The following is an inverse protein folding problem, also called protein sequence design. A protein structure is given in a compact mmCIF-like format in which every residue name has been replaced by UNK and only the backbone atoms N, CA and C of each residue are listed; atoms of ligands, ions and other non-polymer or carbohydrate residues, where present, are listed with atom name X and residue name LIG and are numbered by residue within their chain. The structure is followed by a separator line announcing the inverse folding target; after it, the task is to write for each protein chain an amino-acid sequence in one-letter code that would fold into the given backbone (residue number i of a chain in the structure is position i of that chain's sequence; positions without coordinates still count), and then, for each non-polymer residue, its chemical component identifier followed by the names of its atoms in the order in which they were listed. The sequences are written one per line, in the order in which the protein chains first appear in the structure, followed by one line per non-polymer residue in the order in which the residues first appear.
data_IF_409261922652
#
_entry.id   IF_409261922652
#
_cell.length_a   1.000
_cell.length_b   1.000
_cell.length_c   1.000
_cell.angle_alpha   90.00
_cell.angle_beta   90.00
_cell.angle_gamma   90.00
#
_symmetry.space_group_name_H-M   'P 1'
#
loop_
_entity.id
_entity.type
_entity.pdbx_description
1 polymer ?
#
# COMPACT_ATOMS: atom_id res chain seq x y z
N UNK A 1 -16.29 -4.52 -2.34
CA UNK A 1 -16.11 -6.08 -2.51
C UNK A 1 -14.58 -5.66 -3.08
N UNK A 2 -13.41 -6.52 -2.18
CA UNK A 2 -12.28 -7.19 -3.07
C UNK A 2 -11.97 -8.37 -3.52
N UNK A 3 -11.68 -8.67 -4.72
CA UNK A 3 -11.81 -9.83 -5.24
C UNK A 3 -10.34 -10.02 -5.71
N UNK A 4 -9.14 -10.25 -5.26
CA UNK A 4 -7.64 -9.97 -5.51
C UNK A 4 -7.61 -11.55 -6.91
N UNK A 5 -6.88 -11.47 -8.01
CA UNK A 5 -6.70 -12.82 -9.50
C UNK A 5 -5.77 -13.27 -8.62
N UNK A 6 -4.59 -12.95 -7.76
CA UNK A 6 -4.03 -13.77 -7.06
C UNK A 6 -4.29 -14.91 -6.11
N UNK A 7 -5.74 -15.02 -5.39
CA UNK A 7 -6.19 -15.60 -4.47
C UNK A 7 -7.51 -16.61 -5.29
N UNK A 8 -7.22 -16.88 -6.75
CA UNK A 8 -8.05 -17.30 -7.34
C UNK A 8 -8.52 -19.01 -7.60
N UNK A 9 -7.58 -19.32 -6.73
CA UNK A 9 -7.33 -21.14 -6.64
C UNK A 9 -7.22 -21.34 -5.49
N UNK A 10 -7.73 -19.70 -4.17
CA UNK A 10 -7.62 -20.34 -2.43
C UNK A 10 -9.05 -20.27 -1.67
N UNK A 11 -9.27 -20.86 -0.90
CA UNK A 11 -10.21 -20.05 0.02
C UNK A 11 -9.26 -18.77 0.78
N UNK A 12 -10.55 -17.91 0.97
CA UNK A 12 -9.92 -16.40 1.50
C UNK A 12 -9.12 -16.87 3.04
N UNK A 13 -9.06 -17.68 3.53
CA UNK A 13 -7.82 -18.41 4.81
C UNK A 13 -6.83 -18.65 4.15
N UNK A 14 -6.94 -19.49 3.21
CA UNK A 14 -5.93 -20.28 2.61
C UNK A 14 -4.68 -18.93 1.98
N UNK A 15 -5.45 -17.84 1.56
CA UNK A 15 -4.63 -17.02 0.59
C UNK A 15 -4.02 -15.79 1.77
N UNK A 16 -4.74 -15.72 2.92
CA UNK A 16 -3.92 -14.96 3.99
C UNK A 16 -3.53 -15.95 4.13
N UNK A 17 -2.92 -16.81 4.83
CA UNK A 17 -1.99 -17.98 5.06
C UNK A 17 -0.83 -18.08 4.17
N UNK A 18 -1.21 -18.23 2.89
CA UNK A 18 -0.11 -18.30 1.75
C UNK A 18 0.41 -16.96 1.42
N UNK A 19 -0.10 -15.84 2.54
CA UNK A 19 0.24 -14.39 2.01
C UNK A 19 0.07 -13.90 0.43
N UNK A 20 -0.98 -14.53 -0.35
CA UNK A 20 -1.99 -14.32 -1.53
C UNK A 20 -2.50 -12.91 -1.46
N UNK A 21 -3.11 -13.05 -0.29
CA UNK A 21 -3.95 -11.60 0.27
C UNK A 21 -3.40 -11.35 2.02
N UNK A 22 -2.47 -9.57 1.73
CA UNK A 22 -2.16 -9.20 3.28
C UNK A 22 -2.79 -8.22 3.84
N UNK A 23 -3.95 -8.17 3.54
CA UNK A 23 -4.84 -7.25 4.17
C UNK A 23 -5.41 -7.33 6.10
N UNK A 24 -4.68 -8.95 6.05
CA UNK A 24 -5.01 -9.50 7.28
C UNK A 24 -3.53 -9.70 8.10
N UNK A 25 -3.69 -9.52 9.48
CA UNK A 25 -1.91 -10.22 10.45
C UNK A 25 -2.08 -11.45 10.47
N UNK A 26 -0.67 -11.59 10.32
CA UNK A 26 -0.87 -13.42 10.86
C UNK A 26 0.18 -13.54 12.20
N UNK A 27 -0.08 -14.61 13.44
CA UNK A 27 -0.01 -14.67 14.62
C UNK A 27 1.90 -15.72 14.25
N UNK A 28 2.36 -15.37 14.87
CA UNK A 28 3.52 -16.17 15.26
C UNK A 28 3.56 -17.66 14.60
N UNK A 29 2.06 -18.13 15.21
CA UNK A 29 2.00 -19.66 14.82
C UNK A 29 0.94 -19.73 13.41
N UNK A 30 1.15 -18.48 13.00
CA UNK A 30 -0.03 -18.44 11.30
C UNK A 30 -1.28 -18.91 11.74
N UNK A 31 -1.64 -18.35 12.58
CA UNK A 31 -3.12 -17.69 13.04
C UNK A 31 -3.61 -16.43 11.99
N UNK A 32 -4.73 -16.35 11.70
CA UNK A 32 -5.48 -15.00 10.68
C UNK A 32 -5.70 -14.34 12.29
N UNK A 33 -4.72 -12.85 12.23
CA UNK A 33 -5.07 -11.93 13.26
C UNK A 33 -6.05 -11.04 13.05
N UNK A 34 -5.94 -9.86 13.32
CA UNK A 34 -7.54 -8.47 12.88
C UNK A 34 -6.36 -8.09 11.85
N UNK A 35 -7.39 -7.12 11.11
CA UNK A 35 -7.27 -6.77 9.62
C UNK A 35 -6.01 -5.65 9.97
N UNK A 36 -5.18 -5.62 9.01
CA UNK A 36 -3.95 -4.82 8.84
C UNK A 36 -4.14 -3.25 8.71
N UNK A 37 -3.39 -2.56 9.76
CA UNK A 37 -3.54 -0.98 9.91
C UNK A 37 -2.88 -0.65 9.14
N UNK A 38 -1.70 -0.88 8.36
CA UNK A 38 -0.84 -0.52 7.79
C UNK A 38 -1.29 -0.63 6.50
N UNK A 39 -1.77 -1.33 6.14
CA UNK A 39 -2.20 -2.10 4.83
C UNK A 39 -3.18 -0.77 3.89
N UNK A 40 -3.29 -0.68 2.42
CA UNK A 40 -3.75 0.03 2.17
C UNK A 40 -4.82 0.34 1.90
N UNK A 41 -5.64 -1.03 2.09
CA UNK A 41 -7.03 -0.94 1.83
C UNK A 41 -7.56 -0.58 3.25
N UNK A 42 -6.85 -0.51 4.33
CA UNK A 42 -7.44 0.62 5.95
C UNK A 42 -7.63 1.39 5.40
N UNK A 43 -6.46 2.41 5.08
CA UNK A 43 -6.50 3.89 4.21
C UNK A 43 -7.77 4.00 3.79
N UNK A 44 -7.81 3.35 2.20
CA UNK A 44 -9.17 3.59 1.52
C UNK A 44 -9.97 3.77 2.53
N UNK A 45 -10.28 2.37 3.20
CA UNK A 45 -11.31 2.05 4.07
C UNK A 45 -11.94 3.89 5.12
N UNK A 46 -11.11 3.78 5.93
CA UNK A 46 -10.85 4.92 6.66
C UNK A 46 -11.29 6.19 5.80
N UNK A 47 -10.47 6.45 4.72
CA UNK A 47 -10.78 7.51 4.07
C UNK A 47 -12.59 7.60 3.97
N UNK A 48 -12.86 6.56 3.01
CA UNK A 48 -14.49 6.65 2.75
C UNK A 48 -15.08 6.86 4.21
N UNK A 49 -15.40 6.26 5.26
CA UNK A 49 -15.76 6.56 6.43
C UNK A 49 -15.76 7.58 6.92
N UNK A 50 -14.65 8.19 7.01
CA UNK A 50 -14.06 9.65 7.61
C UNK A 50 -15.68 10.37 6.58
N UNK A 51 -15.33 10.46 5.35
CA UNK A 51 -16.02 11.42 4.37
C UNK A 51 -17.20 11.23 3.98
N UNK A 52 -18.03 10.11 4.48
CA UNK A 52 -19.38 9.31 4.18
C UNK A 52 -20.17 9.60 5.08
N UNK A 53 -19.26 10.03 6.74
CA UNK A 53 -19.86 10.22 8.05
C UNK A 53 -20.36 8.50 8.08
N UNK A 54 -19.54 7.23 8.43
CA UNK A 54 -20.61 5.88 8.32
C UNK A 54 -19.81 5.53 9.53
N UNK A 55 -20.14 4.68 10.59
CA UNK A 55 -19.43 4.19 11.55
C UNK A 55 -18.49 3.26 11.46
N UNK A 56 -19.12 2.68 10.08
CA UNK A 56 -18.80 0.99 9.76
C UNK A 56 -18.55 0.75 8.85
N UNK A 57 -17.58 -0.29 7.88
CA UNK A 57 -17.76 -0.66 6.97
C UNK A 57 -17.82 -2.70 6.53
N UNK A 58 -18.27 -2.90 5.99
CA UNK A 58 -18.38 -4.20 5.73
C UNK A 58 -17.22 -4.55 4.84
N UNK A 59 -15.70 -5.04 5.24
CA UNK A 59 -14.96 -5.63 4.07
C UNK A 59 -15.06 -6.87 3.98
N UNK A 60 -16.09 -7.41 2.04
CA UNK A 60 -15.52 -8.50 1.94
C UNK A 60 -14.35 -9.03 1.01
N UNK A 61 -13.81 -9.70 1.50
CA UNK A 61 -13.10 -10.51 0.53
C UNK A 61 -13.70 -11.77 -0.38
N UNK A 62 -13.81 -11.52 -1.33
CA UNK A 62 -14.56 -12.90 -1.86
C UNK A 62 -13.45 -13.85 -2.77
N UNK A 63 -13.30 -15.05 -2.69
CA UNK A 63 -12.54 -15.77 -3.99
C UNK A 63 -13.80 -17.07 -4.38
N UNK A 64 -13.51 -17.10 -5.25
CA UNK A 64 -14.16 -18.33 -6.05
C UNK A 64 -14.47 -19.85 -5.37
N UNK A 65 -13.69 -19.63 -4.01
CA UNK A 65 -13.83 -21.19 -3.20
C UNK A 65 -14.71 -20.31 -1.82
N UNK A 66 -14.88 -19.28 -1.55
CA UNK A 66 -15.63 -18.32 -0.27
C UNK A 66 -15.42 -17.08 0.11
N UNK A 67 -16.23 -16.75 0.57
CA UNK A 67 -16.33 -15.43 1.72
C UNK A 67 -15.33 -15.17 2.76
N UNK A 68 -15.09 -14.14 2.85
CA UNK A 68 -14.75 -13.88 4.08
C UNK A 68 -14.90 -12.74 4.48
N UNK A 69 -15.69 -12.50 5.22
CA UNK A 69 -16.57 -10.79 6.13
C UNK A 69 -15.46 -10.14 7.17
N UNK A 70 -15.58 -8.87 7.34
CA UNK A 70 -14.27 -8.34 8.51
C UNK A 70 -15.33 -6.83 8.53
N UNK A 71 -15.65 -6.62 10.04
CA UNK A 71 -16.43 -5.36 10.20
C UNK A 71 -15.28 -3.90 10.45
N UNK A 72 -15.13 -3.33 9.25
CA UNK A 72 -14.00 -2.16 10.14
C UNK A 72 -14.54 -1.09 10.92
N UNK A 73 -14.66 -0.63 12.00
CA UNK A 73 -14.88 0.47 12.51
C UNK A 73 -14.57 1.89 11.99
N UNK A 74 -14.77 2.88 12.00
CA UNK A 74 -14.34 4.53 11.92
C UNK A 74 -13.07 4.86 12.80
N UNK A 75 -12.27 4.81 12.85
CA UNK A 75 -11.05 5.38 13.50
C UNK A 75 -10.63 7.20 13.17
N UNK A 76 -11.34 7.71 13.95
CA UNK A 76 -10.78 9.20 13.89
C UNK A 76 -9.86 9.55 14.40
N UNK A 77 -9.29 8.74 15.25
CA UNK A 77 -7.66 9.20 16.02
C UNK A 77 -6.80 8.71 14.65
N UNK A 78 -6.99 7.56 13.73
CA UNK A 78 -6.31 7.03 13.27
C UNK A 78 -6.33 8.27 11.50
N UNK A 79 -7.29 8.54 11.82
CA UNK A 79 -7.36 9.96 10.27
C UNK A 79 -6.82 10.67 10.72
N UNK A 80 -6.96 11.31 12.12
CA UNK A 80 -6.26 12.66 12.22
C UNK A 80 -4.95 12.68 12.23
N UNK A 81 -4.25 11.36 12.85
CA UNK A 81 -2.79 11.08 13.34
C UNK A 81 -1.97 10.54 11.79
N UNK A 82 -2.78 10.01 10.72
CA UNK A 82 -1.85 9.54 9.63
C UNK A 82 -2.23 9.84 8.89
N UNK A 83 -3.75 10.95 8.32
CA UNK A 83 -3.99 10.80 7.05
C UNK A 83 -4.42 12.34 6.54
N UNK A 84 -4.96 12.84 7.06
CA UNK A 84 -5.65 14.32 7.39
C UNK A 84 -4.54 15.14 6.85
N UNK A 85 -3.98 15.44 7.80
CA UNK A 85 -2.64 16.31 7.21
C UNK A 85 -1.69 16.28 5.85
N UNK A 86 -1.84 14.65 5.65
CA UNK A 86 -1.15 14.29 4.47
C UNK A 86 -1.72 14.61 3.37
N UNK A 87 -3.80 14.56 3.27
CA UNK A 87 -4.14 14.70 2.04
C UNK A 87 -4.52 16.17 2.00
N UNK A 88 -4.56 17.04 2.74
CA UNK A 88 -4.71 18.49 3.08
C UNK A 88 -3.50 19.33 2.02
N UNK A 89 -1.91 18.71 2.88
CA UNK A 89 -1.09 19.00 1.70
C UNK A 89 -1.19 18.38 0.27
N UNK A 90 -1.49 17.42 0.34
CA UNK A 90 -1.65 17.00 -1.19
C UNK A 90 -2.31 17.60 -2.26
N UNK A 91 -3.90 17.85 -1.45
CA UNK A 91 -4.51 19.14 -2.34
C UNK A 91 -4.37 20.30 -2.46
N UNK A 92 -3.42 21.07 -1.90
CA UNK A 92 -3.50 22.00 -1.70
C UNK A 92 -1.88 22.30 -2.44
N UNK A 93 -0.90 21.45 -2.44
CA UNK A 93 0.05 21.63 -3.27
C UNK A 93 0.39 20.47 -4.66
N UNK A 94 -0.56 19.79 -5.00
CA UNK A 94 -0.59 19.24 -5.96
C UNK A 94 -1.78 19.16 -6.39
N UNK A 95 -2.78 18.90 -6.50
CA UNK A 95 -4.23 18.91 -6.94
C UNK A 95 -4.91 20.14 -7.38
N UNK A 96 -4.99 21.07 -6.48
CA UNK A 96 -5.60 23.13 -6.95
C UNK A 96 -4.38 23.41 -7.70
N UNK A 97 -3.36 23.23 -7.69
CA UNK A 97 -2.18 23.88 -8.41
C UNK A 97 -2.62 23.46 -10.30
N UNK A 98 -3.18 22.33 -10.14
CA UNK A 98 -2.99 21.22 -11.57
C UNK A 98 -4.51 21.65 -11.79
N UNK A 99 -5.67 22.07 -11.20
CA UNK A 99 -6.75 22.25 -11.30
C UNK A 99 -7.43 23.55 -12.08
N UNK A 100 -6.39 24.66 -11.53
CA UNK A 100 -6.27 26.20 -11.40
C UNK A 100 -5.71 27.02 -12.88
N UNK A 101 -4.33 26.04 -13.33
CA UNK A 101 -4.04 26.06 -14.23
C UNK A 101 -3.09 24.71 -14.56
N UNK A 102 -3.90 23.81 -15.57
CA UNK A 102 -3.25 22.83 -15.75
C UNK A 102 -2.04 22.75 -16.36
N UNK A 103 -1.15 22.16 -15.99
CA UNK A 103 0.20 22.13 -16.81
C UNK A 103 0.03 21.07 -18.31
N UNK A 104 -0.31 19.51 -17.71
CA UNK A 104 -0.31 18.91 -18.59
C UNK A 104 -0.74 18.77 -20.12
N UNK A 105 -1.77 19.41 -20.02
CA UNK A 105 -2.73 20.14 -21.34
C UNK A 105 -1.76 20.71 -22.17
N UNK A 106 -0.82 21.46 -21.48
CA UNK A 106 0.10 22.17 -22.41
C UNK A 106 1.60 21.71 -22.88
N UNK A 107 1.56 20.40 -22.34
CA UNK A 107 2.91 19.78 -22.55
C UNK A 107 4.12 20.07 -21.49
N UNK A 108 3.75 20.77 -20.51
CA UNK A 108 4.25 21.64 -19.53
C UNK A 108 4.43 19.91 -18.06
N UNK A 109 5.47 20.33 -17.64
CA UNK A 109 6.11 19.37 -16.44
C UNK A 109 5.30 19.83 -15.44
N UNK A 110 4.67 18.02 -14.42
CA UNK A 110 3.76 18.48 -13.45
C UNK A 110 4.10 19.53 -12.39
N UNK A 111 3.85 20.18 -11.59
CA UNK A 111 4.07 20.68 -10.81
C UNK A 111 4.37 20.17 -9.86
N UNK A 112 5.60 19.62 -8.97
CA UNK A 112 6.06 18.87 -8.13
C UNK A 112 6.59 19.14 -6.81
N UNK A 113 5.72 19.18 -5.85
CA UNK A 113 6.40 20.07 -4.69
C UNK A 113 7.86 20.03 -3.87
N UNK A 114 8.75 20.17 -3.28
CA UNK A 114 10.27 20.15 -2.44
C UNK A 114 9.81 18.69 -2.18
N UNK A 115 8.91 18.19 -0.82
CA UNK A 115 8.80 16.76 -0.17
C UNK A 115 8.41 15.85 -1.42
N UNK A 116 7.87 15.90 -2.08
CA UNK A 116 7.41 15.24 -3.01
C UNK A 116 9.17 14.66 -3.79
N UNK A 117 9.59 15.36 -4.91
CA UNK A 117 10.77 15.24 -5.41
C UNK A 117 12.11 14.51 -4.12
N UNK A 118 12.02 15.03 -3.07
CA UNK A 118 12.78 14.68 -2.39
C UNK A 118 12.87 12.93 -1.63
N UNK A 119 11.20 12.62 -1.40
CA UNK A 119 10.31 11.36 -1.50
C UNK A 119 11.10 10.10 -2.74
N UNK A 120 10.93 11.13 -4.02
CA UNK A 120 11.56 10.04 -4.84
C UNK A 120 12.50 9.96 -4.82
N UNK A 121 13.79 10.97 -4.41
CA UNK A 121 15.33 10.86 -5.01
C UNK A 121 15.69 9.62 -3.78
N UNK A 122 15.06 10.04 -2.41
CA UNK A 122 15.17 9.09 -1.25
C UNK A 122 14.75 6.97 -1.77
N UNK A 123 13.43 7.09 -2.25
CA UNK A 123 13.14 5.99 -3.07
C UNK A 123 14.24 5.17 -3.86
N UNK A 124 14.80 6.19 -4.54
CA UNK A 124 15.58 5.85 -5.82
C UNK A 124 17.13 5.15 -4.94
N UNK A 125 17.33 6.02 -4.27
CA UNK A 125 18.78 5.76 -3.58
C UNK A 125 18.56 4.31 -2.37
N UNK A 126 17.03 4.31 -2.20
CA UNK A 126 16.63 2.95 -1.55
C UNK A 126 16.95 1.62 -2.24
N UNK A 127 16.29 2.45 -3.56
CA UNK A 127 16.44 0.81 -4.40
C UNK A 127 18.34 0.78 -4.68
N UNK A 128 18.68 1.29 -4.97
CA UNK A 128 20.43 1.09 -5.43
C UNK A 128 20.58 1.04 -4.54
N UNK A 129 20.58 0.72 -3.05
CA UNK A 129 21.25 -0.17 -2.29
C UNK A 129 20.89 -1.14 -2.18
N UNK A 130 19.60 -1.97 -2.37
CA UNK A 130 18.94 -2.83 -2.79
C UNK A 130 19.78 -3.68 -3.34
N UNK A 131 19.48 -3.04 -4.24
CA UNK A 131 20.24 -3.68 -5.73
C UNK A 131 21.59 -4.60 -5.73
N UNK A 132 22.66 -3.42 -5.08
CA UNK A 132 23.91 -3.33 -4.51
C UNK A 132 24.11 -4.24 -3.83
N UNK A 133 23.59 -4.46 -2.66
CA UNK A 133 23.03 -5.63 -1.92
C UNK A 133 22.91 -7.06 -2.00
N UNK A 134 22.10 -6.87 -3.27
CA UNK A 134 21.85 -8.18 -3.74
C UNK A 134 23.10 -9.00 -4.73
N UNK A 135 23.46 -7.91 -5.89
CA UNK A 135 24.39 -8.37 -6.52
C UNK A 135 25.92 -8.18 -5.62
N UNK A 136 26.57 -7.90 -4.53
CA UNK A 136 27.47 -8.53 -3.57
C UNK A 136 27.29 -9.78 -2.92
N UNK A 137 25.23 -9.91 -2.36
CA UNK A 137 25.49 -11.25 -2.21
C UNK A 137 25.64 -12.34 -3.47
N UNK A 138 25.05 -12.14 -4.13
CA UNK A 138 24.99 -13.36 -5.46
C UNK A 138 26.66 -13.47 -5.58
N UNK A 139 27.42 -12.15 -5.61
CA UNK A 139 28.89 -12.20 -6.01
C UNK A 139 29.40 -13.11 -4.75
N UNK A 140 28.82 -13.43 -3.58
CA UNK A 140 29.73 -14.36 -2.25
C UNK A 140 29.12 -15.29 -2.65
N UNK A 141 27.97 -16.07 -3.12
CA UNK A 141 27.50 -17.34 -3.38
C UNK A 141 28.06 -17.89 -4.05
N UNK A 142 29.00 -17.17 -5.28
CA UNK A 142 29.49 -17.94 -6.17
C UNK A 142 30.55 -17.76 -6.05
N UNK A 143 31.91 -18.29 -5.51
CA UNK A 143 33.28 -17.83 -5.11
C UNK A 143 34.33 -18.54 -5.87
N UNK A 144 33.79 -19.34 -7.08
CA UNK A 144 34.71 -20.28 -7.67
C UNK A 144 33.84 -20.46 -9.61
N UNK A 145 35.14 -19.35 -10.23
CA UNK A 145 34.82 -20.03 -11.40
C UNK A 145 36.34 -19.10 -12.20
N UNK A 146 37.27 -19.17 -11.13
CA UNK A 146 39.08 -18.79 -11.89
C UNK A 146 39.03 -19.98 -12.82
N UNK A 147 39.15 -19.54 -13.56
CA UNK A 147 39.73 -19.69 -15.08
C UNK A 147 41.13 -21.02 -15.00
N UNK A 148 40.80 -22.51 -15.20
CA UNK A 148 42.21 -23.35 -15.63
C UNK A 148 42.49 -23.19 -17.00
#
# INVERSE_FOLDING_TARGET
MKCPSSAKTFTPDKAIKKKKVSCWTLSKNNEIGPFNKKHNFYFQIQGQLHITKRQYCQFVLKTPTGIKIERIERDDEFWRTNMEDKLHRFYFNCVLPEMIDPRHSRSMPIRNPKYVLEARKKLEESKRKKENLSTSMSILKNPGTSQS
#
